data_IF_451010709995
#
_entry.id   IF_451010709995
#
_cell.length_a   1.000
_cell.length_b   1.000
_cell.length_c   1.000
_cell.angle_alpha   90.00
_cell.angle_beta   90.00
_cell.angle_gamma   90.00
#
_symmetry.space_group_name_H-M   'P 1'
#
loop_
_entity.id
_entity.type
_entity.pdbx_description
1 polymer ?
#
# COMPACT_ATOMS: atom_id res chain seq x y z
N UNK A 1 3.33 -23.53 -9.23
CA UNK A 1 2.79 -22.69 -8.48
C UNK A 1 4.54 -22.39 -8.07
N UNK A 2 4.60 -21.21 -7.39
CA UNK A 2 5.77 -20.79 -6.74
C UNK A 2 5.69 -21.26 -5.42
N UNK A 3 6.66 -22.17 -4.79
CA UNK A 3 6.43 -22.78 -3.25
C UNK A 3 6.99 -21.93 -2.47
N UNK A 4 5.97 -21.75 -1.44
CA UNK A 4 6.51 -20.49 0.38
C UNK A 4 7.73 -20.79 0.23
N UNK A 5 8.68 -21.91 -0.34
CA UNK A 5 10.03 -21.64 0.59
C UNK A 5 10.99 -21.28 -0.82
N UNK A 6 10.31 -20.75 -1.96
CA UNK A 6 11.33 -20.32 -3.09
C UNK A 6 10.91 -18.65 -2.69
N UNK A 7 9.27 -18.63 -2.59
CA UNK A 7 9.10 -17.36 -1.96
C UNK A 7 9.72 -16.45 -0.74
N UNK A 8 10.07 -17.24 0.12
CA UNK A 8 10.79 -17.20 1.48
C UNK A 8 12.30 -17.11 1.39
N UNK A 9 12.95 -17.67 0.23
CA UNK A 9 14.27 -17.42 0.29
C UNK A 9 14.73 -16.34 -0.80
N UNK A 10 13.97 -15.41 -1.30
CA UNK A 10 14.04 -14.44 -2.06
C UNK A 10 13.72 -13.37 -0.63
N UNK A 11 12.84 -13.29 -0.35
CA UNK A 11 12.79 -12.37 1.28
C UNK A 11 13.75 -12.29 2.41
N UNK A 12 15.03 -13.11 2.14
CA UNK A 12 15.86 -13.47 3.33
C UNK A 12 16.99 -12.96 2.42
N UNK A 13 17.29 -12.61 1.25
CA UNK A 13 18.59 -12.46 0.31
C UNK A 13 18.77 -10.84 0.58
N UNK A 14 17.62 -9.63 0.32
CA UNK A 14 18.55 -8.15 0.68
C UNK A 14 19.01 -7.87 1.79
N UNK A 15 20.10 -8.22 2.83
CA UNK A 15 20.70 -7.99 3.85
C UNK A 15 22.45 -8.69 3.15
N UNK A 16 22.72 -8.16 2.44
CA UNK A 16 23.93 -8.30 2.10
C UNK A 16 24.87 -7.04 1.22
N UNK A 17 25.24 -6.21 1.68
CA UNK A 17 26.15 -5.14 1.00
C UNK A 17 26.99 -5.43 -0.36
N UNK A 18 27.57 -4.13 -0.88
CA UNK A 18 28.87 -3.55 -1.01
C UNK A 18 28.42 -3.05 -2.99
N UNK A 19 28.83 -2.42 -3.62
CA UNK A 19 29.63 -0.97 -2.75
C UNK A 19 29.81 -0.20 -3.90
N UNK A 20 29.99 1.03 -3.74
CA UNK A 20 30.27 2.57 -4.40
C UNK A 20 29.94 3.95 -3.63
N UNK A 21 30.84 4.31 -2.93
CA UNK A 21 30.61 5.45 -2.78
C UNK A 21 29.33 6.33 -2.45
N UNK A 22 28.72 6.15 -1.12
CA UNK A 22 28.12 7.15 -0.63
C UNK A 22 28.07 7.07 1.25
N UNK A 23 29.36 7.65 1.89
CA UNK A 23 29.34 7.82 2.98
C UNK A 23 28.89 9.64 3.14
N UNK A 24 28.61 9.78 4.45
CA UNK A 24 28.02 11.06 4.67
C UNK A 24 27.31 11.91 4.13
N UNK A 25 25.94 11.53 4.87
CA UNK A 25 24.40 12.12 4.52
C UNK A 25 23.73 12.23 5.64
N UNK A 26 24.18 12.05 6.96
CA UNK A 26 23.19 12.59 7.78
C UNK A 26 23.17 14.08 8.28
N UNK A 27 22.93 14.62 7.07
CA UNK A 27 22.00 16.12 7.06
C UNK A 27 20.79 15.96 7.80
N UNK A 28 20.17 15.90 8.62
CA UNK A 28 19.02 17.09 9.42
C UNK A 28 18.05 17.18 8.34
N UNK A 29 16.87 16.16 8.90
CA UNK A 29 15.13 16.59 8.06
C UNK A 29 14.84 15.47 8.26
N UNK A 30 14.51 15.18 9.79
CA UNK A 30 13.84 14.16 9.79
C UNK A 30 12.26 14.55 10.34
N UNK A 31 11.64 14.65 9.05
CA UNK A 31 9.90 14.49 9.37
C UNK A 31 9.63 13.67 9.82
N UNK A 32 9.75 12.27 10.87
CA UNK A 32 9.07 10.92 10.81
C UNK A 32 7.39 10.94 9.88
N UNK A 33 7.66 10.73 8.45
CA UNK A 33 6.67 10.18 7.92
C UNK A 33 5.87 8.76 8.41
N UNK A 34 5.12 8.97 9.36
CA UNK A 34 4.04 8.04 9.82
C UNK A 34 2.98 7.70 8.98
N UNK A 35 3.21 6.60 7.81
CA UNK A 35 2.68 6.61 7.12
C UNK A 35 2.03 4.82 7.34
N UNK A 36 0.63 4.23 7.33
CA UNK A 36 0.49 2.90 7.36
C UNK A 36 -0.50 2.41 6.57
N UNK A 37 -0.81 1.41 6.25
CA UNK A 37 -1.16 1.25 4.77
C UNK A 37 -1.98 -0.46 5.08
N UNK A 38 -3.18 -1.06 4.52
CA UNK A 38 -3.51 -1.74 4.29
C UNK A 38 -4.11 -2.02 3.16
N UNK A 39 -3.81 -3.29 2.32
CA UNK A 39 -4.49 -3.41 1.36
C UNK A 39 -5.13 -4.81 1.23
N UNK A 40 -6.49 -5.50 0.73
CA UNK A 40 -6.59 -6.24 0.68
C UNK A 40 -7.63 -6.96 -0.20
N UNK A 41 -7.54 -8.03 -0.61
CA UNK A 41 -8.33 -8.49 -1.62
C UNK A 41 -8.87 -9.63 -0.72
N UNK A 42 -10.02 -9.35 -0.22
CA UNK A 42 -11.28 -9.74 0.60
C UNK A 42 -12.56 -10.01 -0.39
N UNK A 43 -12.97 -11.11 0.65
CA UNK A 43 -14.73 -11.56 0.03
C UNK A 43 -15.76 -10.61 0.98
N UNK A 44 -16.92 -10.54 -0.08
CA UNK A 44 -17.81 -9.83 0.20
C UNK A 44 -18.48 -10.27 1.99
N UNK A 45 -17.95 -10.18 2.44
CA UNK A 45 -18.17 -10.47 4.01
C UNK A 45 -17.78 -9.38 5.04
N UNK A 46 -18.85 -9.17 5.71
CA UNK A 46 -18.74 -7.76 6.52
C UNK A 46 -18.10 -8.20 7.78
N UNK A 47 -17.95 -9.61 8.75
CA UNK A 47 -16.76 -9.75 9.34
C UNK A 47 -15.73 -9.43 9.40
N UNK A 48 -15.33 -9.75 7.72
CA UNK A 48 -13.69 -9.54 7.34
C UNK A 48 -13.63 -8.11 7.27
N UNK A 49 -14.43 -7.39 6.79
CA UNK A 49 -14.40 -5.93 6.41
C UNK A 49 -14.29 -5.22 7.55
N UNK A 50 -15.23 -5.74 8.85
CA UNK A 50 -14.85 -5.34 10.15
C UNK A 50 -13.79 -5.76 11.02
N UNK A 51 -13.05 -6.61 11.01
CA UNK A 51 -11.79 -7.16 11.36
C UNK A 51 -10.67 -5.89 10.78
N UNK A 52 -10.49 -5.80 9.58
CA UNK A 52 -9.41 -5.45 8.93
C UNK A 52 -9.93 -3.61 9.65
N UNK A 53 -10.85 -2.59 9.46
CA UNK A 53 -11.33 -1.63 10.00
C UNK A 53 -11.02 -1.53 11.37
N UNK A 54 -11.69 -2.56 12.13
CA UNK A 54 -10.66 -2.58 13.61
C UNK A 54 -9.25 -2.71 13.82
N UNK A 55 -8.48 -3.52 13.44
CA UNK A 55 -7.46 -3.96 13.19
C UNK A 55 -6.39 -2.61 13.12
N UNK A 56 -6.94 -2.12 11.73
CA UNK A 56 -6.41 -0.59 11.28
C UNK A 56 -6.49 0.49 12.19
N UNK A 57 -7.63 0.49 12.71
CA UNK A 57 -7.90 1.79 13.78
C UNK A 57 -7.17 1.39 15.07
N UNK A 58 -6.89 0.25 15.47
CA UNK A 58 -5.88 -0.32 16.61
C UNK A 58 -4.92 0.06 16.89
N UNK A 59 -4.44 -0.10 15.20
CA UNK A 59 -3.11 0.18 14.76
C UNK A 59 -2.36 1.43 15.04
N UNK A 60 -3.39 2.21 14.17
CA UNK A 60 -3.10 3.70 14.24
C UNK A 60 -3.74 4.85 15.25
N UNK A 61 -4.12 4.57 16.16
CA UNK A 61 -4.97 4.45 17.54
C UNK A 61 -5.36 6.06 16.93
N UNK A 62 -6.00 6.40 15.95
CA UNK A 62 -6.06 7.57 16.05
C UNK A 62 -8.33 7.10 16.02
N UNK A 63 -8.47 8.56 16.15
CA UNK A 63 -10.06 8.83 15.93
C UNK A 63 -10.78 9.83 15.19
N UNK A 64 -9.41 9.91 14.32
CA UNK A 64 -9.79 11.18 13.15
C UNK A 64 -11.04 10.93 12.15
N UNK A 65 -11.95 11.63 11.35
CA UNK A 65 -12.94 11.27 10.51
C UNK A 65 -12.47 11.08 9.14
N UNK A 66 -13.02 9.85 8.77
CA UNK A 66 -12.22 8.63 7.78
C UNK A 66 -12.93 9.36 6.37
N UNK A 67 -11.92 9.45 5.19
CA UNK A 67 -12.85 9.82 3.64
C UNK A 67 -12.98 8.58 3.21
N UNK A 68 -14.20 8.56 2.90
CA UNK A 68 -14.81 6.91 2.70
C UNK A 68 -15.04 7.20 1.13
N UNK A 69 -14.16 6.08 0.33
CA UNK A 69 -14.43 6.31 -1.30
C UNK A 69 -14.89 4.51 -1.81
N UNK A 70 -16.32 4.68 -1.86
CA UNK A 70 -17.12 3.32 -1.70
C UNK A 70 -18.24 3.46 -2.62
N UNK A 71 -18.90 2.04 -3.12
CA UNK A 71 -20.31 2.58 -3.49
C UNK A 71 -21.41 2.48 -1.71
N UNK A 72 -21.95 3.09 -1.83
CA UNK A 72 -22.69 3.56 -0.87
C UNK A 72 -23.12 2.64 0.31
N UNK A 73 -23.55 1.62 -0.21
CA UNK A 73 -23.98 0.37 0.72
C UNK A 73 -23.02 -0.05 1.67
N UNK A 74 -21.74 -0.05 1.19
CA UNK A 74 -19.71 -0.73 1.65
C UNK A 74 -19.98 0.37 2.26
N UNK A 75 -19.80 1.55 1.69
CA UNK A 75 -19.46 2.66 2.85
C UNK A 75 -20.04 3.20 3.78
N UNK A 76 -21.20 2.76 4.27
CA UNK A 76 -21.76 2.93 5.15
C UNK A 76 -21.93 1.92 5.97
N UNK A 77 -21.28 0.55 6.12
CA UNK A 77 -20.77 -0.26 6.28
C UNK A 77 -19.30 -0.07 7.40
N UNK A 78 -18.84 0.62 6.67
CA UNK A 78 -17.11 1.08 6.41
C UNK A 78 -17.50 2.18 8.10
N UNK A 79 -18.26 2.98 7.66
CA UNK A 79 -18.45 3.74 8.43
C UNK A 79 -19.05 3.49 9.65
N UNK A 80 -19.98 3.00 9.72
CA UNK A 80 -20.11 2.29 11.02
C UNK A 80 -19.53 1.67 12.06
N UNK A 81 -18.71 0.70 11.20
CA UNK A 81 -18.10 0.06 12.02
C UNK A 81 -16.43 0.61 12.24
N UNK A 82 -15.91 1.86 11.61
CA UNK A 82 -14.76 2.79 11.95
C UNK A 82 -15.78 3.72 13.37
N UNK A 83 -16.96 4.16 13.26
CA UNK A 83 -17.36 4.83 14.14
C UNK A 83 -17.01 3.93 15.63
N UNK A 84 -17.82 2.57 15.95
CA UNK A 84 -17.87 2.09 16.36
C UNK A 84 -16.64 1.24 17.26
N UNK A 85 -15.04 1.39 16.34
CA UNK A 85 -14.00 1.24 16.46
C UNK A 85 -13.39 2.10 17.39
N UNK A 86 -14.22 3.53 17.62
CA UNK A 86 -13.19 4.85 18.45
C UNK A 86 -12.91 4.40 19.86
N UNK A 87 -11.77 4.82 20.41
CA UNK A 87 -11.55 4.80 21.84
C UNK A 87 -11.25 6.17 22.09
N UNK A 88 -11.56 5.84 23.64
CA UNK A 88 -10.97 7.23 24.47
C UNK A 88 -9.52 7.39 24.32
N UNK A 89 -8.63 6.39 24.38
CA UNK A 89 -7.39 6.64 24.72
C UNK A 89 -6.62 6.57 23.26
N UNK A 90 -7.27 7.22 22.40
CA UNK A 90 -6.83 7.49 20.76
C UNK A 90 -6.68 9.01 20.29
N UNK A 91 -5.33 9.07 20.57
CA UNK A 91 -5.22 10.77 20.62
C UNK A 91 -3.79 10.62 18.91
N UNK A 92 -3.86 9.95 18.14
CA UNK A 92 -3.34 10.03 16.93
C UNK A 92 -3.98 11.03 16.09
N UNK A 93 -3.75 12.00 15.27
CA UNK A 93 -4.00 13.36 14.42
C UNK A 93 -3.90 13.39 13.10
N UNK A 94 -3.86 11.95 12.62
CA UNK A 94 -3.35 12.05 10.79
C UNK A 94 -4.85 11.67 10.34
N UNK A 95 -4.41 11.70 8.83
CA UNK A 95 -5.40 11.53 8.19
C UNK A 95 -5.78 10.13 7.61
N UNK A 96 -7.14 9.66 7.78
CA UNK A 96 -7.34 8.66 7.71
C UNK A 96 -8.48 8.17 6.12
N UNK A 97 -7.82 7.32 5.28
CA UNK A 97 -8.99 7.47 4.00
C UNK A 97 -8.98 5.78 4.26
N UNK A 98 -10.22 5.49 3.50
CA UNK A 98 -10.87 3.85 3.11
C UNK A 98 -10.74 3.56 1.63
N UNK A 99 -10.56 2.92 0.98
CA UNK A 99 -11.06 2.34 -0.76
C UNK A 99 -11.71 1.24 -0.28
N UNK A 100 -13.15 1.00 -0.95
CA UNK A 100 -13.07 -0.31 -1.91
C UNK A 100 -14.08 -0.24 -2.92
N UNK A 101 -13.39 -1.19 -3.57
CA UNK A 101 -14.13 -1.83 -5.00
C UNK A 101 -14.57 -2.90 -5.51
N UNK A 102 -15.43 -3.22 -5.77
CA UNK A 102 -15.59 -4.40 -6.50
C UNK A 102 -14.65 -4.68 -7.69
N UNK A 103 -14.60 -6.24 -7.55
CA UNK A 103 -13.66 -6.61 -8.70
C UNK A 103 -14.53 -7.31 -9.84
N UNK A 104 -13.93 -7.68 -10.82
CA UNK A 104 -14.31 -7.68 -11.73
C UNK A 104 -14.21 -9.22 -12.03
N UNK A 105 -13.47 -9.61 -11.69
CA UNK A 105 -12.47 -11.17 -11.33
C UNK A 105 -12.22 -11.52 -10.26
N UNK A 106 -12.62 -12.85 -9.87
CA UNK A 106 -11.97 -13.62 -8.91
C UNK A 106 -10.79 -13.72 -8.76
N UNK A 107 -10.21 -13.34 -7.30
CA UNK A 107 -9.26 -14.18 -7.56
C UNK A 107 -8.56 -14.23 -5.84
N UNK A 108 -7.46 -15.22 -5.57
CA UNK A 108 -7.34 -15.20 -4.33
C UNK A 108 -7.63 -14.08 -3.46
N UNK A 109 -8.04 -14.20 -1.94
CA UNK A 109 -8.48 -13.63 -0.67
C UNK A 109 -6.87 -13.29 -0.38
N UNK A 110 -6.30 -12.45 -0.31
CA UNK A 110 -5.01 -12.01 0.72
C UNK A 110 -5.27 -10.65 1.18
N UNK A 111 -4.03 -10.56 2.02
CA UNK A 111 -4.02 -8.97 2.85
C UNK A 111 -2.39 -8.39 3.06
N UNK A 112 -2.11 -7.20 2.79
CA UNK A 112 -0.19 -6.83 2.86
C UNK A 112 -0.34 -5.68 3.63
N UNK A 113 0.27 -5.54 4.55
CA UNK A 113 0.59 -4.30 5.02
C UNK A 113 1.95 -3.51 4.79
N UNK A 114 1.79 -2.53 5.20
CA UNK A 114 3.02 -1.75 5.09
C UNK A 114 3.14 -0.13 6.04
N UNK A 115 4.09 -0.16 6.36
CA UNK A 115 4.71 1.14 7.08
C UNK A 115 5.94 1.87 6.95
N UNK A 116 6.17 3.01 7.56
CA UNK A 116 7.31 4.04 6.98
C UNK A 116 8.49 2.95 6.96
N UNK A 117 8.56 2.24 7.66
CA UNK A 117 9.72 1.51 8.04
C UNK A 117 9.84 -0.50 7.56
N UNK A 118 8.94 -0.55 7.65
CA UNK A 118 8.87 -1.91 6.51
C UNK A 118 8.03 -2.55 4.85
N UNK A 119 8.79 -2.26 4.03
CA UNK A 119 7.97 -3.04 2.69
C UNK A 119 6.78 -4.05 2.98
N UNK A 120 5.68 -3.91 2.30
CA UNK A 120 4.73 -4.59 1.48
C UNK A 120 4.86 -5.89 2.12
N UNK A 121 6.59 -6.26 2.07
CA UNK A 121 7.00 -7.93 1.80
C UNK A 121 7.34 -8.73 2.75
N UNK A 122 7.37 -7.74 3.82
CA UNK A 122 8.25 -8.67 5.15
C UNK A 122 6.59 -9.12 6.26
N UNK A 123 6.48 -10.65 6.35
CA UNK A 123 5.98 -11.27 6.65
C UNK A 123 5.71 -11.14 8.29
N UNK A 124 7.44 -10.86 8.50
CA UNK A 124 7.60 -10.80 10.17
C UNK A 124 7.45 -9.53 10.83
N UNK A 125 6.58 -8.69 9.89
CA UNK A 125 6.62 -7.62 10.57
C UNK A 125 4.74 -7.77 10.71
N UNK A 126 3.98 -8.37 10.38
CA UNK A 126 2.69 -8.53 10.42
C UNK A 126 2.01 -8.58 12.16
N UNK A 127 1.56 -7.80 12.35
CA UNK A 127 1.01 -8.41 14.15
C UNK A 127 0.17 -9.40 14.03
N UNK A 128 0.05 -10.02 15.18
CA UNK A 128 -0.91 -11.25 15.64
C UNK A 128 -1.99 -11.24 14.91
N UNK A 129 -2.74 -9.81 14.89
CA UNK A 129 -4.00 -9.80 14.57
C UNK A 129 -4.50 -9.84 12.64
N UNK A 130 -3.30 -8.94 12.81
CA UNK A 130 -3.19 -9.04 10.95
C UNK A 130 -2.70 -10.15 10.18
N UNK A 131 -1.75 -11.15 10.78
CA UNK A 131 -1.37 -12.49 10.45
C UNK A 131 -2.89 -13.28 10.90
N UNK A 132 -3.98 -13.20 11.87
CA UNK A 132 -5.02 -14.01 12.04
C UNK A 132 -5.64 -13.88 10.92
N UNK A 133 -6.16 -12.23 10.75
CA UNK A 133 -7.02 -11.93 9.76
C UNK A 133 -6.66 -13.20 8.26
N UNK A 134 -5.43 -12.48 7.67
CA UNK A 134 -5.11 -13.30 6.77
C UNK A 134 -4.81 -14.91 6.75
N UNK A 135 -4.92 -15.78 7.91
CA UNK A 135 -5.17 -16.96 8.05
C UNK A 135 -6.44 -17.12 8.14
N UNK A 136 -7.94 -16.37 8.40
CA UNK A 136 -9.10 -16.53 7.68
C UNK A 136 -9.64 -16.29 6.11
N UNK A 137 -8.58 -16.00 5.76
CA UNK A 137 -8.66 -15.61 4.28
C UNK A 137 -8.07 -16.88 3.42
N UNK A 138 -7.25 -17.46 3.84
CA UNK A 138 -6.87 -18.81 3.35
C UNK A 138 -7.94 -19.38 2.08
N UNK A 139 -8.03 -19.50 0.91
CA UNK A 139 -8.67 -20.27 0.09
C UNK A 139 -10.20 -19.83 -0.44
N UNK A 140 -10.30 -18.09 0.69
CA UNK A 140 -11.01 -17.64 -0.16
C UNK A 140 -11.18 -16.99 -1.49
N UNK A 141 -11.99 -16.76 -1.99
CA UNK A 141 -11.75 -15.79 -2.82
C UNK A 141 -12.70 -14.51 -2.99
N UNK A 142 -11.98 -13.28 -3.26
CA UNK A 142 -11.95 -12.35 -3.03
C UNK A 142 -13.35 -11.12 -4.41
N UNK A 143 -14.25 -10.45 -3.52
CA UNK A 143 -14.94 -9.65 -4.28
C UNK A 143 -14.76 -8.38 -4.54
N UNK A 144 -14.07 -7.72 -3.64
CA UNK A 144 -13.31 -6.67 -3.24
C UNK A 144 -12.21 -6.57 -3.02
N UNK A 145 -11.95 -5.20 -3.49
CA UNK A 145 -10.18 -4.56 -3.42
C UNK A 145 -10.06 -3.63 -2.11
N UNK A 146 -9.89 -3.81 -1.20
CA UNK A 146 -9.85 -3.14 0.18
C UNK A 146 -8.76 -2.55 0.54
N UNK A 147 -8.75 -0.65 0.81
CA UNK A 147 -7.67 -0.17 1.03
C UNK A 147 -7.77 0.66 2.09
N UNK A 148 -6.94 0.60 2.95
CA UNK A 148 -7.25 1.69 4.39
C UNK A 148 -5.94 2.42 4.75
N UNK A 149 -5.46 3.58 4.38
CA UNK A 149 -4.36 4.43 4.42
C UNK A 149 -4.63 5.20 5.22
N UNK A 150 -3.47 5.62 6.76
CA UNK A 150 -3.07 6.56 7.59
C UNK A 150 -2.02 7.19 7.61
N UNK A 151 -1.97 8.64 7.74
CA UNK A 151 -0.88 9.96 7.32
C UNK A 151 -0.83 10.82 8.46
N UNK A 152 0.11 10.79 8.90
CA UNK A 152 0.32 11.89 10.13
C UNK A 152 0.55 13.43 9.63
N UNK A 153 0.71 13.55 8.01
CA UNK A 153 0.89 14.80 7.55
C UNK A 153 -0.71 15.55 7.24
N UNK A 154 -0.75 16.50 8.43
CA UNK A 154 -2.18 17.59 8.26
C UNK A 154 -2.28 17.63 6.36
N UNK A 155 -3.61 16.93 5.74
CA UNK A 155 -3.81 17.39 4.28
C UNK A 155 -3.72 18.77 4.47
N UNK A 156 -3.89 19.86 5.16
CA UNK A 156 -4.02 21.11 5.09
C UNK A 156 -2.45 21.47 4.44
N UNK A 157 -1.64 21.36 5.43
CA UNK A 157 0.07 21.54 5.20
C UNK A 157 0.58 20.79 3.86
N UNK A 158 -0.24 19.94 3.46
CA UNK A 158 0.16 19.18 1.68
C UNK A 158 -0.58 19.90 0.56
N UNK A 159 -1.58 20.71 1.30
CA UNK A 159 -2.24 21.65 -0.43
C UNK A 159 -1.80 22.88 -0.46
N UNK A 160 -1.22 23.61 1.12
CA UNK A 160 -0.23 24.91 0.96
C UNK A 160 1.37 24.89 0.47
N UNK A 161 2.21 23.86 0.84
CA UNK A 161 3.05 23.73 0.06
C UNK A 161 2.94 22.91 -1.21
N UNK A 162 3.74 23.55 -2.46
CA UNK A 162 4.17 22.88 -3.61
C UNK A 162 5.50 22.48 -3.38
N UNK A 163 4.89 20.95 -2.72
CA UNK A 163 6.38 20.26 -2.44
C UNK A 163 6.11 19.60 -3.49
N UNK A 164 7.26 19.44 -4.72
CA UNK A 164 6.99 18.25 -5.46
C UNK A 164 6.84 17.20 -5.57
N UNK A 165 6.09 15.97 -5.50
CA UNK A 165 5.84 14.66 -5.32
C UNK A 165 6.78 14.16 -6.45
N UNK A 166 7.23 12.86 -6.12
CA UNK A 166 8.37 12.15 -7.11
C UNK A 166 7.41 10.44 -6.81
N UNK A 167 7.39 9.52 -7.96
CA UNK A 167 7.02 8.70 -8.32
C UNK A 167 8.59 7.51 -8.65
N UNK A 168 8.88 7.05 -7.48
CA UNK A 168 10.42 6.43 -7.36
C UNK A 168 9.68 5.05 -7.25
N UNK A 169 10.51 4.66 -8.83
CA UNK A 169 10.43 3.36 -9.09
C UNK A 169 11.85 2.25 -8.90
N UNK A 170 11.14 1.21 -8.28
CA UNK A 170 12.59 0.16 -7.98
C UNK A 170 12.16 -0.87 -8.72
N UNK A 171 12.85 -2.14 -8.60
CA UNK A 171 13.27 -3.51 -9.68
C UNK A 171 14.24 -4.01 -8.54
N UNK A 172 14.02 -5.61 -8.63
CA UNK A 172 15.62 -6.39 -7.77
C UNK A 172 16.68 -6.04 -8.72
N UNK A 173 17.01 -5.18 -9.25
CA UNK A 173 18.36 -4.63 -9.70
C UNK A 173 18.39 -3.03 -8.85
N UNK A 174 17.80 -2.71 -8.38
CA UNK A 174 17.85 -1.00 -7.67
C UNK A 174 16.73 -0.46 -8.15
N UNK A 175 16.81 1.23 -7.63
CA UNK A 175 16.35 2.01 -8.24
C UNK A 175 16.38 2.02 -9.87
N UNK A 176 15.28 1.87 -10.28
CA UNK A 176 14.92 2.50 -11.71
C UNK A 176 14.63 3.26 -12.57
N UNK A 177 13.69 4.30 -11.90
CA UNK A 177 13.54 5.74 -12.15
C UNK A 177 12.79 6.54 -10.56
N UNK A 178 13.24 7.83 -11.06
CA UNK A 178 12.39 8.81 -10.48
C UNK A 178 11.51 9.74 -11.03
N UNK A 179 10.09 9.78 -11.27
CA UNK A 179 9.47 10.61 -12.10
C UNK A 179 8.63 11.11 -11.36
N UNK A 180 8.41 12.85 -11.70
CA UNK A 180 7.43 13.76 -11.19
C UNK A 180 6.02 13.43 -11.77
N UNK A 181 5.56 13.60 -10.66
CA UNK A 181 4.27 13.14 -10.18
C UNK A 181 3.08 14.44 -11.10
N UNK A 182 3.84 15.54 -11.16
CA UNK A 182 2.96 16.46 -12.06
C UNK A 182 2.63 16.49 -13.37
N UNK A 183 3.45 15.74 -13.91
CA UNK A 183 3.42 15.30 -15.51
C UNK A 183 2.89 14.18 -15.58
N UNK A 184 1.96 14.05 -17.17
CA UNK A 184 1.45 13.01 -17.23
C UNK A 184 2.10 11.91 -18.16
N UNK A 185 2.35 10.81 -17.62
CA UNK A 185 3.19 9.88 -18.56
C UNK A 185 1.51 8.80 -18.55
N UNK A 186 2.37 8.13 -20.08
CA UNK A 186 1.37 7.06 -20.24
C UNK A 186 1.17 5.45 -20.54
N UNK A 187 2.71 5.17 -20.57
CA UNK A 187 3.70 4.03 -21.02
C UNK A 187 4.78 4.04 -20.14
N UNK A 188 5.37 3.62 -18.89
CA UNK A 188 6.55 3.59 -18.23
C UNK A 188 6.35 2.33 -18.07
N UNK A 189 7.27 1.27 -18.38
CA UNK A 189 7.55 0.02 -18.32
C UNK A 189 8.92 -0.39 -18.07
N UNK A 190 8.35 -1.29 -16.94
CA UNK A 190 9.14 -1.81 -15.30
C UNK A 190 9.63 -3.38 -16.02
N UNK A 191 10.76 -3.31 -15.80
CA UNK A 191 11.49 -5.09 -16.17
C UNK A 191 11.33 -5.45 -14.76
N UNK A 192 11.07 -7.06 -14.77
CA UNK A 192 11.04 -7.51 -13.69
C UNK A 192 11.13 -9.13 -14.30
N UNK A 193 11.49 -9.99 -13.58
CA UNK A 193 11.63 -11.70 -13.88
C UNK A 193 10.73 -12.61 -14.39
N UNK A 194 9.34 -11.95 -14.13
CA UNK A 194 8.68 -12.62 -15.13
C UNK A 194 7.92 -11.88 -16.19
N UNK A 195 8.66 -10.46 -16.40
CA UNK A 195 8.47 -9.29 -17.78
C UNK A 195 8.16 -8.14 -17.40
N UNK A 196 7.36 -7.51 -17.90
CA UNK A 196 7.03 -6.11 -17.93
C UNK A 196 5.97 -5.87 -17.16
N UNK A 197 5.86 -4.67 -16.30
CA UNK A 197 5.11 -3.91 -15.63
C UNK A 197 5.05 -2.73 -16.24
N UNK A 198 3.92 -2.17 -16.84
CA UNK A 198 3.48 -0.76 -17.22
C UNK A 198 2.69 0.30 -16.60
N UNK A 199 3.68 1.00 -16.04
CA UNK A 199 2.86 2.12 -14.89
C UNK A 199 2.51 3.33 -15.81
N UNK A 200 1.64 4.09 -15.67
CA UNK A 200 0.78 5.13 -15.88
C UNK A 200 0.73 6.21 -14.63
N UNK A 201 1.54 7.51 -15.04
CA UNK A 201 0.96 8.63 -14.59
C UNK A 201 -0.22 9.61 -15.16
N UNK A 202 -1.22 9.77 -14.54
CA UNK A 202 -2.04 10.60 -14.91
C UNK A 202 -2.69 11.30 -13.56
N UNK A 203 -2.81 13.26 -13.91
CA UNK A 203 -3.38 13.73 -12.97
C UNK A 203 -3.07 13.60 -11.31
N UNK A 204 -2.03 13.20 -11.41
CA UNK A 204 -1.09 13.20 -9.99
C UNK A 204 -1.59 11.60 -9.30
N UNK A 205 -2.10 10.96 -10.56
CA UNK A 205 -2.39 9.51 -9.83
C UNK A 205 -1.69 8.43 -10.61
N UNK A 206 -0.92 7.62 -9.78
CA UNK A 206 -0.02 6.50 -10.16
C UNK A 206 -0.93 5.22 -10.14
N UNK A 207 -0.96 4.22 -11.56
CA UNK A 207 -1.60 3.36 -11.68
C UNK A 207 -0.76 1.98 -12.36
N UNK A 208 -0.99 1.02 -12.32
CA UNK A 208 -0.06 -0.17 -13.25
C UNK A 208 -1.56 -0.41 -14.32
N UNK A 209 -1.29 0.03 -15.47
CA UNK A 209 -1.71 -0.15 -16.79
C UNK A 209 -1.55 -1.42 -17.07
N UNK A 210 -0.67 -2.15 -17.18
CA UNK A 210 -0.35 -3.94 -17.98
C UNK A 210 0.91 -4.09 -16.73
N UNK A 211 0.33 -5.75 -16.45
CA UNK A 211 1.41 -6.61 -15.95
C UNK A 211 1.45 -7.35 -16.68
N UNK A 212 2.79 -8.30 -16.92
CA UNK A 212 2.85 -9.87 -16.99
C UNK A 212 2.68 -10.92 -16.10
N UNK A 213 2.50 -10.68 -14.68
CA UNK A 213 2.54 -11.42 -13.67
C UNK A 213 0.75 -12.14 -14.12
N UNK A 214 0.78 -13.59 -13.39
CA UNK A 214 -0.33 -14.32 -13.49
C UNK A 214 -1.55 -13.57 -13.11
N UNK A 215 -1.39 -13.02 -11.66
CA UNK A 215 -2.66 -12.59 -10.76
C UNK A 215 -2.62 -10.83 -11.07
N UNK A 216 -2.11 -10.32 -11.52
CA UNK A 216 -2.42 -8.51 -11.95
C UNK A 216 -2.71 -7.58 -10.61
N UNK A 217 -2.37 -8.41 -9.68
CA UNK A 217 -2.94 -7.69 -8.71
C UNK A 217 -2.88 -6.03 -8.04
N UNK A 218 -1.40 -5.57 -8.61
CA UNK A 218 -0.98 -3.90 -9.35
C UNK A 218 -1.81 -3.34 -10.06
N UNK A 219 -2.68 -3.62 -10.81
CA UNK A 219 -3.42 -3.05 -11.90
C UNK A 219 -4.56 -2.79 -11.24
N UNK A 220 -4.85 -2.82 -9.88
CA UNK A 220 -6.24 -2.57 -9.30
C UNK A 220 -5.60 -1.60 -7.87
N UNK A 221 -4.37 -1.59 -7.50
CA UNK A 221 -3.98 -0.26 -6.89
C UNK A 221 -3.41 0.83 -7.82
N UNK A 222 -4.26 2.25 -7.00
CA UNK A 222 -3.49 3.17 -7.43
C UNK A 222 -2.70 4.08 -6.32
N UNK A 223 -1.95 5.18 -6.13
CA UNK A 223 -1.03 5.41 -5.49
C UNK A 223 -1.24 7.38 -5.87
N UNK A 224 -1.30 8.05 -4.91
CA UNK A 224 -1.79 9.37 -5.55
C UNK A 224 -0.92 10.05 -3.96
N UNK A 225 -0.48 9.80 -3.08
CA UNK A 225 -0.30 10.39 -1.67
C UNK A 225 1.12 10.21 -1.38
N UNK A 226 1.96 10.83 -1.17
CA UNK A 226 3.36 10.21 -0.02
C UNK A 226 3.20 9.76 0.64
N UNK A 227 4.37 8.25 0.69
CA UNK A 227 3.89 7.14 1.70
C UNK A 227 3.11 6.10 0.69
N UNK A 228 2.37 6.62 -0.51
CA UNK A 228 1.48 5.12 -0.78
C UNK A 228 2.03 4.27 -1.87
N UNK A 229 2.18 3.22 -1.87
CA UNK A 229 3.27 2.49 -2.80
C UNK A 229 2.15 1.63 -3.49
N UNK A 230 2.59 1.10 -4.81
CA UNK A 230 2.08 -0.41 -5.05
C UNK A 230 3.07 -1.33 -5.44
N UNK A 231 2.79 -2.64 -5.43
CA UNK A 231 3.45 -3.23 -5.66
C UNK A 231 3.01 -4.44 -6.25
N UNK A 232 4.14 -5.04 -7.05
CA UNK A 232 3.99 -6.18 -7.76
C UNK A 232 4.84 -7.32 -7.80
N UNK A 233 4.48 -8.00 -6.49
CA UNK A 233 5.57 -9.25 -5.73
C UNK A 233 6.05 -9.92 -6.96
N UNK A 234 5.32 -10.75 -8.14
CA UNK A 234 5.64 -11.83 -8.75
C UNK A 234 6.78 -11.60 -10.56
N UNK A 235 6.75 -9.89 -10.44
CA UNK A 235 7.88 -9.05 -11.06
C UNK A 235 8.58 -7.71 -10.44
N UNK A 236 8.66 -8.73 -8.93
CA UNK A 236 9.66 -7.46 -7.88
C UNK A 236 9.34 -5.85 -8.37
N UNK A 237 8.64 -5.44 -8.51
CA UNK A 237 8.48 -4.06 -8.88
C UNK A 237 8.03 -3.42 -7.69
N UNK A 238 8.60 -2.06 -7.21
CA UNK A 238 8.00 -1.63 -6.16
C UNK A 238 7.73 0.07 -6.82
N UNK A 239 6.75 0.35 -6.35
CA UNK A 239 6.78 2.06 -6.86
C UNK A 239 5.95 3.03 -5.72
N UNK A 240 6.79 3.71 -5.09
CA UNK A 240 6.68 4.19 -3.69
C UNK A 240 6.02 6.03 -4.27
N UNK A 241 5.42 6.67 -3.83
CA UNK A 241 5.47 8.64 -4.13
C UNK A 241 6.45 9.09 -2.52
N UNK A 242 7.57 10.01 -2.95
CA UNK A 242 7.96 10.29 -1.93
C UNK A 242 7.92 11.56 -1.99
N UNK A 243 8.30 12.63 -1.32
CA UNK A 243 8.36 14.21 -1.34
C UNK A 243 9.68 14.49 -1.37
N UNK A 244 10.06 15.38 -2.50
CA UNK A 244 11.32 16.06 -2.78
C UNK A 244 11.52 17.29 -1.88
#
# INVERSE_FOLDING_TARGET
MISRRNFLKIAGLTSVVVGAGYTTGKLTGNSKFVNYTVHGFIPADEQVIANLVSAFKNKIKSNTEPIIIADSKVGEIINRIDLKSRKENFSNSGSITYRIKRLDKQIDSDIIVSDANNAVYSLDDLNSVFEHIRSGLKNRKSDYFFTAEYSENDFLSSIFKLNKKEVVVENEKGLVDRISLENNYKNILIDGPQGKTGLKIENGFVKIHSSTCRYEICKHTTASGVGNIIACAPNKVLIKIERV
#
